data_IF_595612031773
#
_entry.id   IF_595612031773
#
_cell.length_a   1.000
_cell.length_b   1.000
_cell.length_c   1.000
_cell.angle_alpha   90.00
_cell.angle_beta   90.00
_cell.angle_gamma   90.00
#
_symmetry.space_group_name_H-M   'P 1'
#
loop_
_entity.id
_entity.type
_entity.pdbx_description
1 polymer ?
#
# COMPACT_ATOMS: atom_id res chain seq x y z
N UNK A 1 -14.01 5.31 -10.17
CA UNK A 1 -12.74 5.65 -9.97
C UNK A 1 -12.82 3.35 -10.49
N UNK A 2 -11.48 3.22 -11.74
CA UNK A 2 -11.29 1.57 -11.78
C UNK A 2 -10.02 1.50 -11.13
N UNK A 3 -9.72 0.74 -10.63
CA UNK A 3 -8.22 0.35 -10.46
C UNK A 3 -7.59 -0.63 -11.24
N UNK A 4 -6.90 -1.01 -11.93
CA UNK A 4 -6.03 -1.87 -12.54
C UNK A 4 -4.59 -2.14 -12.72
N UNK A 5 -4.56 -3.34 -12.09
CA UNK A 5 -3.00 -4.17 -11.81
C UNK A 5 -2.64 -5.18 -12.27
N UNK A 6 -1.39 -5.48 -12.73
CA UNK A 6 -0.75 -6.88 -13.10
C UNK A 6 -0.81 -7.50 -12.52
N UNK A 7 -1.50 -8.80 -12.87
CA UNK A 7 -1.27 -10.52 -11.73
C UNK A 7 0.56 -10.10 -10.75
N UNK A 8 1.65 -10.10 -11.23
CA UNK A 8 2.60 -9.89 -10.79
C UNK A 8 2.83 -9.36 -9.85
N UNK A 9 1.87 -7.94 -9.63
CA UNK A 9 2.37 -6.69 -8.80
C UNK A 9 1.01 -7.35 -8.06
N UNK A 10 -0.12 -7.64 -7.89
CA UNK A 10 -1.21 -8.17 -6.77
C UNK A 10 0.08 -9.67 -6.28
N UNK A 11 0.79 -10.47 -7.03
CA UNK A 11 0.84 -11.35 -6.10
C UNK A 11 2.19 -11.29 -5.23
N UNK A 12 3.01 -10.02 -5.63
CA UNK A 12 3.96 -9.59 -5.05
C UNK A 12 3.69 -8.37 -3.71
N UNK A 13 2.26 -7.85 -3.73
CA UNK A 13 2.00 -7.35 -2.73
C UNK A 13 1.03 -8.41 -2.10
N UNK A 14 0.83 -9.77 -2.10
CA UNK A 14 0.29 -10.40 -1.68
C UNK A 14 1.58 -11.26 -0.82
N UNK A 15 2.57 -11.19 -1.48
CA UNK A 15 3.65 -12.10 -0.75
C UNK A 15 4.92 -11.17 0.34
N UNK A 16 4.48 -9.85 0.08
CA UNK A 16 4.94 -8.69 0.93
C UNK A 16 3.80 -9.28 2.33
N UNK A 17 2.41 -9.19 2.12
CA UNK A 17 1.57 -9.15 3.45
C UNK A 17 2.06 -10.57 4.05
N UNK A 18 2.46 -11.45 3.42
CA UNK A 18 2.54 -13.09 3.91
C UNK A 18 3.97 -13.00 4.63
N UNK A 19 4.64 -12.73 4.08
CA UNK A 19 6.47 -12.40 4.79
C UNK A 19 6.46 -11.49 6.13
N UNK A 20 5.58 -10.60 6.31
CA UNK A 20 5.44 -9.35 7.34
C UNK A 20 4.31 -9.95 8.32
N UNK A 21 4.10 -10.91 8.46
CA UNK A 21 2.85 -11.57 9.24
C UNK A 21 3.39 -11.91 10.79
N UNK A 22 2.86 -11.77 11.51
CA UNK A 22 1.79 -11.59 12.02
C UNK A 22 1.79 -9.59 12.16
N UNK A 23 2.45 -9.24 11.69
CA UNK A 23 2.45 -7.75 11.42
C UNK A 23 1.73 -7.28 10.24
N UNK A 24 1.23 -6.38 9.98
CA UNK A 24 1.06 -5.50 8.69
C UNK A 24 1.84 -5.12 7.94
N UNK A 25 2.29 -4.99 6.56
CA UNK A 25 2.47 -4.65 5.40
C UNK A 25 1.68 -2.50 5.33
N UNK A 26 2.63 -2.40 4.81
CA UNK A 26 2.35 -0.94 3.84
C UNK A 26 3.29 -0.70 2.77
N UNK A 27 2.99 0.05 1.90
CA UNK A 27 3.49 -0.11 0.66
C UNK A 27 2.69 1.18 -0.32
N UNK A 28 3.76 1.76 -0.85
CA UNK A 28 3.22 3.29 -1.99
C UNK A 28 2.81 2.47 -3.29
N UNK A 29 1.76 2.75 -3.58
CA UNK A 29 1.39 2.37 -5.11
C UNK A 29 1.52 3.47 -5.84
N UNK A 30 2.64 2.51 -7.23
CA UNK A 30 3.26 3.78 -8.04
C UNK A 30 2.47 3.31 -9.26
N UNK A 31 1.92 4.65 -9.89
CA UNK A 31 1.16 4.22 -11.20
C UNK A 31 0.85 5.82 -12.13
N UNK A 32 -0.02 5.65 -12.79
CA UNK A 32 -0.70 6.00 -13.80
C UNK A 32 -2.18 6.36 -13.65
N UNK A 33 -2.66 7.95 -13.43
CA UNK A 33 -4.16 8.25 -12.93
C UNK A 33 -4.37 8.61 -14.85
N UNK A 34 -5.81 8.14 -15.08
CA UNK A 34 -6.33 8.65 -16.43
C UNK A 34 -7.55 8.79 -16.27
N UNK A 35 -8.33 10.14 -16.10
CA UNK A 35 -9.86 10.16 -15.57
C UNK A 35 -10.12 9.47 -14.00
N UNK A 36 -11.03 8.56 -14.16
CA UNK A 36 -11.59 7.92 -13.42
C UNK A 36 -10.76 6.01 -13.36
N UNK A 37 -9.49 6.01 -14.29
CA UNK A 37 -8.84 4.66 -13.82
C UNK A 37 -7.53 5.02 -13.43
N UNK A 38 -7.11 4.13 -12.90
CA UNK A 38 -5.78 4.22 -11.78
C UNK A 38 -5.19 2.84 -12.25
N UNK A 39 -4.14 2.94 -12.84
CA UNK A 39 -3.08 1.56 -13.10
C UNK A 39 -1.95 1.70 -12.88
N UNK A 40 -1.95 0.58 -11.64
CA UNK A 40 -0.57 0.52 -10.51
C UNK A 40 -0.11 -0.50 -11.46
N UNK A 41 1.86 0.20 -11.35
CA UNK A 41 2.72 -0.74 -12.36
C UNK A 41 3.63 -1.07 -11.12
N UNK A 42 3.65 -0.10 -10.13
CA UNK A 42 4.61 -1.23 -9.12
C UNK A 42 4.11 -0.20 -7.63
N UNK A 43 4.90 -1.08 -7.06
CA UNK A 43 4.83 -0.86 -5.21
C UNK A 43 6.32 -0.49 -5.12
N UNK A 44 6.59 0.67 -3.91
CA UNK A 44 7.63 1.06 -3.14
C UNK A 44 7.60 0.64 -1.58
N UNK A 45 8.70 0.45 -0.83
CA UNK A 45 8.46 0.60 0.50
C UNK A 45 8.70 2.18 1.09
N UNK A 46 7.59 2.47 1.65
CA UNK A 46 7.52 3.81 2.19
C UNK A 46 9.07 4.23 3.28
N UNK A 47 9.62 5.37 3.51
CA UNK A 47 10.57 5.87 4.06
C UNK A 47 10.58 5.53 5.40
N UNK A 48 11.30 4.95 6.16
CA UNK A 48 11.09 4.92 7.72
C UNK A 48 9.81 4.37 8.47
N UNK A 49 9.06 3.41 7.98
CA UNK A 49 7.87 3.00 8.24
C UNK A 49 7.79 2.28 9.36
N UNK A 50 7.06 3.00 10.53
CA UNK A 50 6.49 2.66 11.63
C UNK A 50 5.64 1.27 12.06
N UNK A 51 6.42 0.53 12.78
CA UNK A 51 5.34 -0.74 12.88
C UNK A 51 5.24 -0.77 14.28
N UNK A 52 4.05 -1.15 14.63
CA UNK A 52 3.39 -1.50 15.99
C UNK A 52 2.51 -3.14 15.73
N UNK A 53 1.94 -3.16 16.98
CA UNK A 53 1.23 -4.23 16.84
C UNK A 53 -0.11 -3.63 16.39
N UNK A 54 -0.74 -3.83 15.44
CA UNK A 54 -2.03 -3.76 14.76
C UNK A 54 -2.12 -2.28 13.69
N UNK A 55 -0.54 -1.82 13.86
CA UNK A 55 -0.71 -0.34 12.88
C UNK A 55 0.85 -0.85 11.95
N UNK A 56 0.70 0.32 10.93
CA UNK A 56 1.66 0.70 10.37
C UNK A 56 1.63 1.87 9.93
N UNK A 57 2.35 2.53 9.84
CA UNK A 57 2.64 3.93 9.25
C UNK A 57 4.07 4.72 8.62
N UNK A 58 3.69 6.01 8.11
CA UNK A 58 4.96 6.76 7.53
C UNK A 58 4.57 8.48 7.51
N UNK A 59 5.87 8.96 7.44
CA UNK A 59 5.60 10.15 7.78
C UNK A 59 5.02 11.08 6.01
N UNK A 60 4.07 11.66 5.13
CA UNK A 60 4.49 11.78 3.99
C UNK A 60 5.64 12.73 3.90
N UNK A 61 5.88 13.75 4.72
CA UNK A 61 7.04 14.95 4.76
C UNK A 61 8.32 14.26 4.27
N UNK A 62 8.37 12.83 4.41
CA UNK A 62 9.78 11.80 4.40
C UNK A 62 10.24 11.33 2.94
N UNK A 63 8.79 11.83 2.18
CA UNK A 63 8.70 11.19 0.43
C UNK A 63 9.10 12.63 -0.39
N UNK A 64 9.86 12.05 -1.26
CA UNK A 64 10.27 13.31 -2.49
C UNK A 64 8.86 13.11 -3.15
N UNK A 65 9.19 14.45 -4.11
CA UNK A 65 7.89 14.93 -4.78
C UNK A 65 7.51 13.76 -5.71
N UNK A 66 6.91 13.18 -6.03
CA UNK A 66 6.57 11.97 -7.11
C UNK A 66 4.73 11.81 -7.40
N UNK A 67 4.45 12.14 -8.29
CA UNK A 67 3.63 12.44 -8.93
C UNK A 67 2.71 11.58 -9.54
N UNK A 68 4.18 10.30 -9.51
CA UNK A 68 3.20 8.92 -10.13
C UNK A 68 3.15 7.99 -8.68
N UNK A 69 3.02 8.77 -7.56
CA UNK A 69 2.57 7.83 -6.64
C UNK A 69 0.72 8.25 -6.52
N UNK A 70 0.42 6.81 -6.20
CA UNK A 70 -1.03 7.09 -6.60
C UNK A 70 -2.17 6.47 -5.50
N UNK A 71 -1.47 6.00 -4.36
CA UNK A 71 -2.68 5.31 -3.54
C UNK A 71 -1.29 4.65 -2.01
N UNK A 72 -1.81 4.12 -1.06
CA UNK A 72 -1.40 2.92 -0.28
C UNK A 72 -1.93 1.79 -0.56
N UNK A 73 -1.39 0.72 -0.08
CA UNK A 73 -1.98 -0.13 0.27
C UNK A 73 -1.18 -1.08 1.68
N UNK A 74 -2.04 -1.82 2.48
CA UNK A 74 -1.99 -2.07 3.93
C UNK A 74 -1.93 -3.68 3.92
N UNK A 75 -1.63 -4.73 4.79
CA UNK A 75 -2.53 -5.89 5.30
C UNK A 75 -3.27 -5.90 6.72
N UNK A 76 -4.52 -6.60 6.54
CA UNK A 76 -4.65 -6.94 7.73
C UNK A 76 -4.91 -8.30 8.70
N UNK A 77 -3.60 -8.47 9.33
CA UNK A 77 -3.04 -9.92 9.40
C UNK A 77 -4.53 -10.66 10.33
N UNK A 78 -5.16 -9.76 11.06
CA UNK A 78 -6.76 -10.07 11.61
C UNK A 78 -7.80 -11.04 10.46
N UNK A 79 -7.59 -10.65 9.33
CA UNK A 79 -8.35 -11.09 8.49
C UNK A 79 -9.55 -10.43 8.62
N UNK A 80 -9.83 -9.34 8.76
CA UNK A 80 -10.88 -8.42 9.34
C UNK A 80 -10.73 -7.44 7.87
N UNK A 81 -11.72 -7.14 7.00
CA UNK A 81 -10.93 -6.29 5.88
C UNK A 81 -11.74 -5.10 5.40
N UNK A 82 -12.06 -5.08 6.90
CA UNK A 82 -12.88 -3.35 7.24
C UNK A 82 -11.90 -2.56 7.47
N UNK A 83 -12.01 -1.35 7.57
CA UNK A 83 -11.00 -0.17 7.50
C UNK A 83 -10.80 -0.01 8.73
N UNK A 84 -9.98 0.45 9.68
CA UNK A 84 -9.81 1.07 10.62
C UNK A 84 -10.51 2.66 10.60
N UNK A 85 -10.54 3.01 11.50
CA UNK A 85 -10.54 4.91 11.88
C UNK A 85 -9.16 5.09 11.46
N UNK A 86 -8.32 4.97 11.38
CA UNK A 86 -6.80 5.23 10.42
C UNK A 86 -6.57 5.26 9.56
N UNK A 87 -6.99 4.41 9.18
CA UNK A 87 -7.30 3.90 7.62
C UNK A 87 -8.32 4.92 6.13
N UNK A 88 -8.99 5.59 6.83
CA UNK A 88 -9.86 6.33 6.58
C UNK A 88 -9.18 7.98 6.18
#
# INVERSE_FOLDING_TARGET
MELVMGRGVLEALLESARQLHPRETLLLLRGRRRGERVEVTEFLLPPFAQRGRGFVGFSPHDLPLDPSLVGTAHSHPSGDLTPSPTDL
#
